data_IF_163073972749
#
_entry.id   IF_163073972749
#
_cell.length_a   1.000
_cell.length_b   1.000
_cell.length_c   1.000
_cell.angle_alpha   90.00
_cell.angle_beta   90.00
_cell.angle_gamma   90.00
#
_symmetry.space_group_name_H-M   'P 1'
#
loop_
_entity.id
_entity.type
_entity.pdbx_description
1 polymer ?
#
# COMPACT_ATOMS: atom_id res chain seq x y z
N UNK A 1 2.23 -14.43 15.63
CA UNK A 1 2.50 -12.97 16.37
C UNK A 1 2.26 -12.42 15.41
N UNK A 2 3.61 -11.95 14.81
CA UNK A 2 4.43 -11.04 13.77
C UNK A 2 3.58 -11.57 12.11
N UNK A 3 3.45 -12.47 11.80
CA UNK A 3 2.67 -13.22 10.57
C UNK A 3 1.68 -12.80 10.74
N UNK A 4 0.38 -13.02 11.92
CA UNK A 4 -1.32 -12.61 11.57
C UNK A 4 -1.47 -11.09 11.53
N UNK A 5 -0.34 -10.35 11.79
CA UNK A 5 -0.49 -8.74 11.83
C UNK A 5 0.27 -8.12 10.22
N UNK A 6 0.80 -9.22 9.97
CA UNK A 6 0.96 -8.82 8.04
C UNK A 6 -0.09 -9.03 7.47
N UNK A 7 -1.02 -10.36 7.77
CA UNK A 7 -1.96 -11.13 6.74
C UNK A 7 -2.90 -9.93 7.11
N UNK A 8 -2.87 -9.84 8.20
CA UNK A 8 -4.63 -8.55 8.76
C UNK A 8 -3.95 -7.45 8.08
N UNK A 9 -3.07 -6.71 7.96
CA UNK A 9 -2.99 -5.25 7.13
C UNK A 9 -2.87 -6.09 5.64
N UNK A 10 -2.24 -6.75 5.32
CA UNK A 10 -2.40 -7.04 4.03
C UNK A 10 -3.94 -6.73 3.01
N UNK A 11 -4.55 -8.10 4.26
CA UNK A 11 -6.08 -7.98 3.76
C UNK A 11 -6.95 -6.42 4.29
N UNK A 12 -6.03 -5.52 5.07
CA UNK A 12 -6.78 -4.59 5.72
C UNK A 12 -6.82 -3.04 4.13
N UNK A 13 -5.24 -3.34 3.57
CA UNK A 13 -4.67 -2.50 2.51
C UNK A 13 -5.67 -3.34 1.25
N UNK A 14 -5.88 -4.15 1.11
CA UNK A 14 -6.15 -4.89 -0.01
C UNK A 14 -7.56 -4.44 -0.28
N UNK A 15 -8.49 -3.90 0.42
CA UNK A 15 -9.83 -3.55 0.60
C UNK A 15 -10.21 -2.86 -0.78
N UNK A 16 -10.88 -3.15 -1.65
CA UNK A 16 -11.43 -2.57 -2.75
C UNK A 16 -12.57 -1.69 -2.65
N UNK A 17 -13.04 -1.37 -1.24
CA UNK A 17 -13.62 -0.24 -1.13
C UNK A 17 -13.83 0.41 0.21
N UNK A 18 -13.72 1.91 0.93
CA UNK A 18 -13.78 3.00 1.98
C UNK A 18 -13.94 2.12 2.93
N UNK A 19 -15.14 1.77 2.66
CA UNK A 19 -16.00 1.48 4.14
C UNK A 19 -15.33 -0.55 4.32
N UNK A 20 -15.26 -0.83 3.28
CA UNK A 20 -14.26 -2.47 3.30
C UNK A 20 -13.04 -2.21 4.30
N UNK A 21 -12.27 -1.00 3.85
CA UNK A 21 -10.51 -0.92 4.68
C UNK A 21 -11.16 -0.12 5.95
N UNK A 22 -12.58 0.94 5.63
CA UNK A 22 -12.17 1.22 7.50
C UNK A 22 -13.01 0.20 8.43
N UNK A 23 -13.63 -0.93 8.28
CA UNK A 23 -13.77 -1.92 9.11
C UNK A 23 -12.81 -2.87 9.63
N UNK A 24 -12.23 -2.69 8.60
CA UNK A 24 -10.70 -3.79 9.13
C UNK A 24 -9.60 -3.16 9.38
N UNK A 25 -9.62 -1.84 9.80
CA UNK A 25 -9.30 -0.95 10.02
C UNK A 25 -9.26 -0.76 11.94
N UNK A 26 -10.39 -0.99 12.02
CA UNK A 26 -10.91 -0.59 12.88
C UNK A 26 -10.58 -2.01 13.89
N UNK A 27 -10.97 -2.88 12.90
CA UNK A 27 -10.47 -4.31 13.82
C UNK A 27 -8.93 -4.62 13.78
N UNK A 28 -7.94 -4.25 13.33
CA UNK A 28 -6.52 -4.11 13.28
C UNK A 28 -6.36 -2.83 14.89
N UNK A 29 -7.06 -1.63 14.80
CA UNK A 29 -6.97 -1.31 16.01
C UNK A 29 -7.46 -1.71 17.32
N UNK A 30 -8.07 -2.52 17.41
CA UNK A 30 -9.04 -3.31 18.63
C UNK A 30 -7.84 -4.98 18.66
N UNK A 31 -7.33 -5.17 17.49
CA UNK A 31 -6.16 -6.41 17.70
C UNK A 31 -5.33 -6.12 18.14
N UNK A 32 -4.38 -5.12 17.83
CA UNK A 32 -2.95 -4.53 18.08
C UNK A 32 -2.75 -3.06 18.71
N UNK A 33 -3.99 -3.33 19.78
CA UNK A 33 -4.00 -2.00 20.44
C UNK A 33 -2.16 -1.67 21.08
N UNK A 34 -1.34 -2.48 21.37
CA UNK A 34 0.15 -2.03 21.33
C UNK A 34 0.80 -0.97 20.09
N UNK A 35 0.25 -1.25 18.65
CA UNK A 35 0.88 -0.74 17.93
C UNK A 35 -0.63 0.22 16.85
N UNK A 36 -1.40 0.91 17.84
CA UNK A 36 -2.21 1.65 17.73
C UNK A 36 -1.93 3.19 17.11
N UNK A 37 -0.85 3.49 18.55
CA UNK A 37 0.15 4.67 18.03
C UNK A 37 0.50 4.70 16.55
N UNK A 38 1.08 3.84 16.28
CA UNK A 38 1.86 4.09 15.04
C UNK A 38 0.60 3.64 13.52
N UNK A 39 -0.21 3.10 14.05
CA UNK A 39 -1.19 2.54 12.69
C UNK A 39 -1.80 4.55 12.77
N UNK A 40 -2.67 4.84 13.84
CA UNK A 40 -3.30 6.17 13.66
C UNK A 40 -1.66 7.50 13.12
N UNK A 41 -1.30 7.31 13.91
CA UNK A 41 -0.42 8.56 13.63
C UNK A 41 0.65 8.81 12.11
N UNK A 42 0.61 7.30 11.84
CA UNK A 42 1.85 6.80 10.34
C UNK A 42 1.49 6.22 9.29
N UNK A 43 0.69 5.32 9.93
CA UNK A 43 -0.05 4.56 9.09
C UNK A 43 -1.48 5.51 8.06
N UNK A 44 -2.74 5.82 8.56
CA UNK A 44 -3.41 6.05 8.05
C UNK A 44 -3.75 7.65 7.67
N UNK A 45 -2.76 8.32 8.51
CA UNK A 45 -2.33 9.69 6.89
C UNK A 45 -2.29 9.17 5.69
N UNK A 46 -0.73 8.32 5.91
CA UNK A 46 -0.03 8.09 4.36
C UNK A 46 -1.38 6.91 3.56
N UNK A 47 -2.75 6.40 4.11
CA UNK A 47 -3.37 5.53 3.14
C UNK A 47 -3.53 5.82 1.78
N UNK A 48 -3.32 7.05 1.47
CA UNK A 48 -3.93 7.64 0.11
C UNK A 48 -2.86 6.79 -1.09
N UNK A 49 -1.60 6.89 -0.49
CA UNK A 49 -0.72 6.42 -1.45
C UNK A 49 -0.69 4.79 -1.26
N UNK A 50 -0.84 3.76 -0.69
CA UNK A 50 -0.93 2.51 -1.01
C UNK A 50 -2.01 1.61 -0.59
N UNK A 51 -3.54 2.30 -0.17
CA UNK A 51 -4.51 1.42 0.11
C UNK A 51 -4.84 1.17 -1.54
N UNK A 52 -5.53 0.36 -1.52
CA UNK A 52 -5.66 -0.01 -2.87
C UNK A 52 -6.96 0.46 -3.24
N UNK A 53 -7.71 0.52 -2.47
CA UNK A 53 -9.38 1.47 -2.72
C UNK A 53 -8.69 2.62 -2.89
N UNK A 54 -7.93 3.64 -2.28
CA UNK A 54 -7.32 5.04 -3.02
C UNK A 54 -6.39 4.76 -4.37
N UNK A 55 -5.77 3.92 -4.93
CA UNK A 55 -5.44 4.08 -6.29
C UNK A 55 -6.08 3.62 -7.12
N UNK A 56 -6.66 2.48 -6.51
CA UNK A 56 -7.77 2.20 -7.57
C UNK A 56 -8.87 3.02 -8.49
N UNK A 57 -8.52 4.25 -7.69
CA UNK A 57 -9.38 5.23 -8.67
C UNK A 57 -8.92 6.12 -9.64
N UNK A 58 -7.57 5.53 -10.12
CA UNK A 58 -6.96 6.04 -10.55
C UNK A 58 -7.20 5.20 -12.12
N UNK A 59 -7.92 5.06 -13.10
CA UNK A 59 -7.21 4.02 -14.62
C UNK A 59 -6.22 4.18 -15.27
N UNK A 60 -5.48 3.50 -14.56
CA UNK A 60 -3.96 3.15 -14.75
C UNK A 60 -3.70 2.62 -15.97
N UNK A 61 -4.47 2.92 -17.11
CA UNK A 61 -4.24 2.61 -18.59
C UNK A 61 -2.76 3.06 -19.00
N UNK A 62 -1.67 2.54 -18.95
CA UNK A 62 -0.45 1.95 -18.89
C UNK A 62 0.97 2.40 -18.55
N UNK A 63 0.47 2.32 -16.72
CA UNK A 63 1.43 3.49 -15.80
C UNK A 63 1.80 2.01 -15.08
N UNK A 64 1.01 0.72 -15.53
CA UNK A 64 1.99 -0.72 -14.97
C UNK A 64 3.34 -1.49 -15.75
N UNK A 65 3.61 -0.74 -16.94
CA UNK A 65 4.43 -0.95 -17.68
C UNK A 65 5.95 -0.03 -16.96
N UNK A 66 7.12 -0.94 -16.24
CA UNK A 66 8.32 -0.14 -16.29
C UNK A 66 8.96 -0.27 -17.38
N UNK A 67 8.52 -0.44 -18.13
CA UNK A 67 9.62 -0.18 -19.45
C UNK A 67 10.41 0.84 -19.87
N UNK A 68 9.54 1.96 -19.70
CA UNK A 68 10.31 3.19 -19.63
C UNK A 68 11.35 3.06 -18.88
N UNK A 69 11.31 3.06 -17.44
CA UNK A 69 12.17 3.28 -16.31
C UNK A 69 13.05 1.99 -16.53
N UNK A 70 13.03 1.21 -17.17
CA UNK A 70 13.72 -0.35 -17.68
C UNK A 70 14.78 0.36 -18.84
N UNK A 71 14.08 1.06 -19.53
CA UNK A 71 14.66 1.30 -21.01
C UNK A 71 15.38 2.61 -20.57
N UNK A 72 14.92 3.97 -19.50
CA UNK A 72 16.58 4.66 -19.57
C UNK A 72 17.44 4.04 -18.20
N UNK A 73 17.12 2.66 -17.58
CA UNK A 73 18.18 2.34 -16.88
C UNK A 73 19.27 1.57 -17.27
N UNK A 74 18.66 1.22 -18.54
CA UNK A 74 19.40 0.36 -19.55
C UNK A 74 20.39 1.00 -20.69
N UNK A 75 19.53 2.54 -20.97
CA UNK A 75 21.17 3.21 -21.68
C UNK A 75 22.03 4.12 -20.73
N UNK A 76 21.50 4.60 -19.31
CA UNK A 76 22.48 4.81 -18.49
C UNK A 76 23.36 3.47 -18.52
N UNK A 77 23.36 2.24 -17.64
CA UNK A 77 24.33 1.65 -17.83
C UNK A 77 25.40 1.46 -18.81
N UNK A 78 24.92 0.90 -19.85
CA UNK A 78 25.61 1.20 -21.32
C UNK A 78 26.72 2.59 -21.21
N UNK A 79 25.94 3.84 -20.79
CA UNK A 79 27.32 5.04 -20.56
C UNK A 79 28.17 4.83 -19.57
N UNK A 80 27.77 4.08 -18.24
CA UNK A 80 28.59 4.45 -17.15
C UNK A 80 29.95 2.72 -17.17
N UNK A 81 29.51 2.12 -18.22
CA UNK A 81 30.78 1.11 -18.29
C UNK A 81 31.31 1.29 -19.48
#
# INVERSE_FOLDING_TARGET
MASNFVEDFYTMRNSYSEEQFNTKYQEMLAKYELCRPYLEKRIYPSRESWARYCISKIFTAGIESTQRVESINGVIKKLVD
#
